data_IF_541330596598
#
_entry.id   IF_541330596598
#
_cell.length_a   1.000
_cell.length_b   1.000
_cell.length_c   1.000
_cell.angle_alpha   90.00
_cell.angle_beta   90.00
_cell.angle_gamma   90.00
#
_symmetry.space_group_name_H-M   'P 1'
#
loop_
_entity.id
_entity.type
_entity.pdbx_description
1 polymer ?
#
# COMPACT_ATOMS: atom_id res chain seq x y z
N UNK A 1 -33.04 -10.95 -23.69
CA UNK A 1 -31.86 -11.82 -23.12
C UNK A 1 -30.72 -11.85 -23.48
N UNK A 2 -30.18 -11.80 -25.03
CA UNK A 2 -28.90 -11.62 -25.16
C UNK A 2 -27.97 -10.41 -24.19
N UNK A 3 -28.89 -9.07 -24.56
CA UNK A 3 -28.12 -8.05 -24.35
C UNK A 3 -27.93 -7.79 -22.72
N UNK A 4 -28.53 -8.64 -21.86
CA UNK A 4 -28.24 -8.67 -20.27
C UNK A 4 -27.17 -9.76 -19.54
N UNK A 5 -26.89 -10.72 -20.49
CA UNK A 5 -25.86 -11.32 -20.59
C UNK A 5 -23.91 -10.69 -20.92
N UNK A 6 -24.78 -9.50 -21.68
CA UNK A 6 -23.57 -9.16 -22.52
C UNK A 6 -23.39 -7.68 -20.99
N UNK A 7 -24.21 -7.40 -20.44
CA UNK A 7 -24.50 -6.25 -19.37
C UNK A 7 -23.71 -6.98 -18.45
N UNK A 8 -24.11 -8.37 -17.49
CA UNK A 8 -23.41 -8.78 -16.37
C UNK A 8 -21.84 -9.32 -16.38
N UNK A 9 -21.71 -9.60 -17.77
CA UNK A 9 -20.01 -9.93 -18.33
C UNK A 9 -19.60 -8.29 -18.02
N UNK A 10 -19.86 -7.54 -18.78
CA UNK A 10 -19.40 -6.05 -18.08
C UNK A 10 -18.90 -5.71 -17.07
N UNK A 11 -20.01 -5.94 -15.90
CA UNK A 11 -19.88 -5.83 -14.44
C UNK A 11 -18.98 -6.73 -13.99
N UNK A 12 -19.18 -8.26 -14.05
CA UNK A 12 -17.79 -8.72 -13.93
C UNK A 12 -16.76 -8.36 -14.02
N UNK A 13 -16.10 -7.97 -15.39
CA UNK A 13 -14.90 -7.26 -15.20
C UNK A 13 -14.34 -6.29 -14.59
N UNK A 14 -15.36 -5.14 -14.34
CA UNK A 14 -15.10 -4.54 -13.31
C UNK A 14 -14.73 -4.63 -12.10
N UNK A 15 -15.16 -5.50 -11.21
CA UNK A 15 -15.19 -6.03 -10.01
C UNK A 15 -13.46 -6.85 -10.01
N UNK A 16 -12.72 -7.53 -10.59
CA UNK A 16 -11.93 -7.89 -11.21
C UNK A 16 -10.65 -6.59 -10.80
N UNK A 17 -10.96 -5.84 -11.47
CA UNK A 17 -10.04 -4.41 -11.41
C UNK A 17 -9.62 -4.18 -9.80
N UNK A 18 -11.34 -3.60 -9.24
CA UNK A 18 -11.54 -3.28 -8.11
C UNK A 18 -10.81 -4.35 -6.61
N UNK A 19 -10.19 -4.87 -7.55
CA UNK A 19 -9.63 -6.30 -6.05
C UNK A 19 -8.13 -6.02 -5.95
N UNK A 20 -7.50 -5.26 -7.22
CA UNK A 20 -6.08 -5.21 -7.16
C UNK A 20 -5.98 -3.95 -6.19
N UNK A 21 -5.44 -5.11 -4.95
CA UNK A 21 -4.80 -3.82 -3.69
C UNK A 21 -3.85 -3.32 -3.93
N UNK A 22 -3.88 -1.99 -3.46
CA UNK A 22 -2.49 -0.81 -3.68
C UNK A 22 -1.84 -1.65 -2.52
N UNK A 23 -0.33 -1.76 -3.16
CA UNK A 23 0.27 -2.44 -2.26
C UNK A 23 0.88 -1.49 -1.20
N UNK A 24 1.39 -0.36 -1.77
CA UNK A 24 1.29 1.12 -0.83
C UNK A 24 0.46 0.99 0.40
N UNK A 25 -1.15 0.72 0.49
CA UNK A 25 -2.12 0.70 1.07
C UNK A 25 -1.74 -0.59 2.45
N UNK A 26 -1.06 -1.69 2.00
CA UNK A 26 -1.01 -2.46 2.62
C UNK A 26 0.45 -2.53 3.34
N UNK A 27 1.27 -1.93 3.31
CA UNK A 27 2.42 -1.42 3.85
C UNK A 27 1.80 -0.58 4.46
N UNK A 28 1.19 0.41 4.05
CA UNK A 28 1.07 1.64 5.29
C UNK A 28 -0.11 0.88 6.71
N UNK A 29 -0.87 -0.32 6.69
CA UNK A 29 -1.63 -1.63 7.07
C UNK A 29 -0.94 -2.18 7.99
N UNK A 30 0.25 -2.74 7.15
CA UNK A 30 1.12 -3.23 8.32
C UNK A 30 2.32 -2.54 9.25
N UNK A 31 2.78 -1.45 8.60
CA UNK A 31 3.05 -0.12 10.00
C UNK A 31 2.17 0.59 10.81
N UNK A 32 0.77 0.69 10.46
CA UNK A 32 0.02 0.72 11.50
C UNK A 32 -0.22 -0.64 12.90
N UNK A 33 -0.70 -1.75 12.47
CA UNK A 33 -0.34 -2.73 12.91
C UNK A 33 0.86 -3.25 13.78
N UNK A 34 2.01 -2.75 13.35
CA UNK A 34 3.15 -3.46 14.14
C UNK A 34 3.67 -1.72 14.96
N UNK A 35 3.01 -1.18 14.61
CA UNK A 35 3.18 0.21 15.76
C UNK A 35 3.50 0.11 17.35
N UNK A 36 2.52 -0.52 18.13
CA UNK A 36 2.39 -1.13 19.14
C UNK A 36 3.72 -2.08 19.37
N UNK A 37 4.17 -2.90 18.14
CA UNK A 37 5.41 -3.95 18.65
C UNK A 37 6.62 -3.01 18.43
N UNK A 38 6.77 -1.76 17.68
CA UNK A 38 8.09 -1.05 17.45
C UNK A 38 8.11 -0.60 18.13
N UNK A 39 7.16 0.07 19.34
CA UNK A 39 6.81 1.27 20.33
C UNK A 39 6.92 2.29 19.86
N UNK A 40 6.18 2.63 18.53
CA UNK A 40 5.87 3.88 17.29
C UNK A 40 4.92 4.94 18.50
N UNK A 41 5.06 5.66 18.06
CA UNK A 41 3.86 6.76 18.99
C UNK A 41 2.85 6.97 17.09
N UNK A 42 1.48 7.26 17.19
CA UNK A 42 1.14 8.13 16.17
C UNK A 42 1.28 8.75 15.40
N UNK A 43 2.11 10.21 16.46
CA UNK A 43 2.89 10.89 15.83
C UNK A 43 4.31 10.75 14.87
N UNK A 44 4.81 9.10 15.10
CA UNK A 44 5.61 8.76 14.11
C UNK A 44 5.31 8.51 12.83
N UNK A 45 4.12 8.06 12.87
CA UNK A 45 3.64 7.16 11.54
C UNK A 45 2.89 7.94 10.87
N UNK A 46 2.31 9.51 11.67
CA UNK A 46 1.32 10.52 10.69
C UNK A 46 1.86 10.93 9.58
N UNK A 47 3.12 11.32 9.64
CA UNK A 47 3.99 11.82 7.98
C UNK A 47 4.81 10.96 8.01
N UNK A 48 4.68 10.21 7.23
CA UNK A 48 5.10 9.05 6.62
C UNK A 48 4.92 9.33 5.45
N UNK A 49 6.65 9.56 4.59
CA UNK A 49 6.29 9.65 3.14
C UNK A 49 7.11 8.20 2.52
N UNK A 50 6.83 7.77 0.99
CA UNK A 50 7.24 6.85 0.61
C UNK A 50 9.01 7.38 -0.17
N UNK A 51 10.01 7.22 0.46
CA UNK A 51 11.33 7.12 -0.53
C UNK A 51 11.36 6.73 -1.79
N UNK A 52 11.04 5.27 -1.88
CA UNK A 52 11.60 4.94 -2.81
C UNK A 52 10.00 3.63 -2.61
N UNK A 53 9.94 3.14 -4.41
CA UNK A 53 9.49 2.06 -4.46
C UNK A 53 9.21 1.44 -5.07
N UNK A 54 10.19 0.12 -5.17
CA UNK A 54 11.06 -0.56 -6.03
C UNK A 54 10.14 -1.84 -6.21
N UNK A 55 9.79 -1.79 -7.83
CA UNK A 55 9.37 -3.36 -7.70
C UNK A 55 10.38 -4.45 -8.34
N UNK A 56 10.91 -4.73 -7.75
CA UNK A 56 12.11 -6.22 -8.35
C UNK A 56 11.54 -7.17 -9.23
N UNK A 57 11.91 -6.53 -10.40
CA UNK A 57 11.51 -7.65 -11.52
C UNK A 57 11.81 -9.36 -11.58
N UNK A 58 12.99 -9.56 -10.73
CA UNK A 58 13.47 -11.24 -10.41
C UNK A 58 12.07 -11.83 -9.80
N UNK A 59 11.82 -11.09 -9.13
CA UNK A 59 10.67 -12.15 -8.16
C UNK A 59 9.29 -11.59 -7.54
N UNK A 60 9.03 -10.25 -8.37
CA UNK A 60 7.55 -10.01 -8.06
C UNK A 60 7.14 -9.56 -6.47
N UNK A 61 8.43 -9.26 -5.54
CA UNK A 61 8.24 -8.44 -4.43
C UNK A 61 8.54 -6.60 -4.54
N UNK A 62 7.78 -6.03 -4.30
CA UNK A 62 7.73 -4.87 -4.40
C UNK A 62 8.35 -4.18 -3.14
N UNK A 63 9.51 -3.52 -2.61
CA UNK A 63 10.31 -2.93 -1.67
C UNK A 63 9.92 -1.48 -1.85
N UNK A 64 8.86 -1.14 -0.62
CA UNK A 64 8.44 -0.08 -0.64
C UNK A 64 9.27 0.55 0.78
N UNK A 65 9.80 1.77 0.83
CA UNK A 65 10.79 2.41 1.92
C UNK A 65 10.08 3.87 2.41
N UNK A 66 10.14 3.75 3.56
CA UNK A 66 9.41 4.56 4.13
C UNK A 66 10.59 5.43 4.88
N UNK A 67 10.33 6.57 4.59
CA UNK A 67 11.10 7.52 5.78
C UNK A 67 9.92 8.51 6.49
N UNK A 68 9.91 8.70 7.78
CA UNK A 68 9.32 9.55 8.94
C UNK A 68 10.18 11.30 8.88
N UNK A 69 9.25 12.02 8.81
CA UNK A 69 9.55 12.96 8.85
C UNK A 69 9.11 13.94 9.85
N UNK A 70 10.15 13.72 11.38
CA UNK A 70 9.97 14.13 12.58
C UNK A 70 10.10 15.67 12.78
N UNK A 71 10.11 16.70 12.87
CA UNK A 71 10.29 17.68 13.23
C UNK A 71 11.95 18.11 12.71
N UNK A 72 11.54 17.87 11.22
CA UNK A 72 12.75 18.49 10.51
C UNK A 72 14.38 17.53 10.60
N UNK A 73 13.76 16.66 10.98
CA UNK A 73 14.50 15.02 11.27
C UNK A 73 14.25 14.09 10.32
N UNK A 74 14.97 13.42 9.67
CA UNK A 74 14.59 12.37 8.30
C UNK A 74 15.35 11.37 9.27
N UNK A 75 13.92 9.95 9.31
CA UNK A 75 14.85 8.89 9.97
C UNK A 75 14.17 7.71 8.53
N UNK A 76 15.15 7.00 8.48
CA UNK A 76 14.34 5.96 7.60
C UNK A 76 14.65 4.98 8.07
N UNK A 77 13.76 4.34 7.64
CA UNK A 77 12.74 3.10 8.33
C UNK A 77 13.08 2.11 7.19
N UNK A 78 14.01 0.60 7.83
CA UNK A 78 14.64 -0.40 7.11
C UNK A 78 13.23 -1.45 7.10
#
# INVERSE_FOLDING_TARGET
MRIYLVISYLILAFCIQAQKQDQLNIALRHIEASKEAWKLKSSDISDLSVSDYYPSSHNGVTHIYFQQNYRAFQFIML
#
